data_IF_712596405350
#
_entry.id   IF_712596405350
#
_cell.length_a   1.000
_cell.length_b   1.000
_cell.length_c   1.000
_cell.angle_alpha   90.00
_cell.angle_beta   90.00
_cell.angle_gamma   90.00
#
_symmetry.space_group_name_H-M   'P 1'
#
loop_
_entity.id
_entity.type
_entity.pdbx_description
1 polymer ?
#
# COMPACT_ATOMS: atom_id res chain seq x y z
N UNK A 1 9.78 9.04 -9.66
CA UNK A 1 9.01 8.36 -8.59
C UNK A 1 9.50 6.54 -8.05
N UNK A 2 9.94 6.45 -7.08
CA UNK A 2 10.32 5.38 -6.26
C UNK A 2 9.69 4.71 -5.68
N UNK A 3 9.02 3.57 -6.09
CA UNK A 3 7.93 2.74 -5.65
C UNK A 3 8.59 1.27 -5.03
N UNK A 4 8.01 1.05 -3.64
CA UNK A 4 8.40 -0.44 -3.27
C UNK A 4 7.32 -1.26 -3.23
N UNK A 5 7.26 -2.31 -3.65
CA UNK A 5 6.31 -3.41 -3.86
C UNK A 5 7.00 -4.12 -2.76
N UNK A 6 6.01 -5.27 -2.37
CA UNK A 6 6.32 -5.83 -1.22
C UNK A 6 5.34 -7.03 -1.11
N UNK A 7 5.34 -8.23 -1.14
CA UNK A 7 4.53 -9.45 -0.77
C UNK A 7 3.76 -9.27 0.42
N UNK A 8 2.77 -9.48 0.66
CA UNK A 8 2.40 -9.58 2.27
C UNK A 8 0.93 -10.57 2.15
N UNK A 9 1.17 -11.55 2.83
CA UNK A 9 0.77 -12.78 3.60
C UNK A 9 -0.75 -12.08 4.11
N UNK A 10 -1.84 -12.75 3.83
CA UNK A 10 -3.31 -12.19 4.14
C UNK A 10 -3.85 -13.58 4.58
N UNK A 11 -3.83 -13.37 5.93
CA UNK A 11 -5.14 -15.10 6.09
C UNK A 11 -4.35 -15.29 6.22
N UNK A 12 -4.88 -16.47 7.11
CA UNK A 12 -4.65 -18.04 7.91
C UNK A 12 -5.30 -19.34 7.39
N UNK A 13 -6.20 -18.67 5.93
CA UNK A 13 -6.39 -20.23 4.91
C UNK A 13 -6.35 -19.94 3.75
N UNK A 14 -6.25 -21.34 3.01
CA UNK A 14 -5.78 -21.25 1.78
C UNK A 14 -5.34 -20.40 1.11
N UNK A 15 -4.28 -19.17 1.54
CA UNK A 15 -3.76 -17.90 0.53
C UNK A 15 -3.94 -17.08 -0.21
N UNK A 16 -4.87 -16.04 0.13
CA UNK A 16 -4.48 -14.87 -0.83
C UNK A 16 -3.61 -14.27 0.02
N UNK A 17 -2.31 -14.10 -1.44
CA UNK A 17 -1.10 -13.48 -0.99
C UNK A 17 -1.18 -12.39 -1.87
N UNK A 18 -0.99 -10.66 -0.82
CA UNK A 18 -1.26 -9.78 -0.75
C UNK A 18 -0.18 -9.21 -1.46
N UNK A 19 -0.05 -7.96 -2.29
CA UNK A 19 1.23 -7.24 -2.27
C UNK A 19 0.73 -5.54 -2.68
N UNK A 20 1.38 -5.00 -1.76
CA UNK A 20 1.62 -3.28 -1.20
C UNK A 20 2.32 -2.55 -2.22
N UNK A 21 2.09 -1.73 -2.89
CA UNK A 21 2.99 -0.86 -3.51
C UNK A 21 2.65 0.29 -2.98
N UNK A 22 3.98 1.11 -2.77
CA UNK A 22 3.86 2.59 -1.73
C UNK A 22 4.90 3.69 -2.65
N UNK A 23 4.36 4.30 -1.97
CA UNK A 23 5.86 6.13 -2.87
C UNK A 23 6.97 6.03 -1.44
N UNK A 24 7.75 5.97 -1.53
CA UNK A 24 8.81 6.24 -0.16
C UNK A 24 8.86 7.51 -0.04
N UNK A 25 8.54 8.20 -1.24
CA UNK A 25 8.62 9.58 -0.51
C UNK A 25 7.71 10.51 0.29
N UNK A 26 6.15 9.90 -0.45
CA UNK A 26 4.87 10.61 0.15
C UNK A 26 4.51 9.50 0.64
N UNK A 27 4.75 8.44 1.33
CA UNK A 27 4.46 7.71 1.84
C UNK A 27 2.68 7.38 1.79
N UNK A 28 2.48 7.55 0.28
CA UNK A 28 1.12 7.14 -0.34
C UNK A 28 1.27 5.94 -0.56
N UNK A 29 -0.12 5.03 -0.15
CA UNK A 29 -0.29 3.65 -0.80
C UNK A 29 -0.35 3.66 -2.09
N UNK A 30 -0.12 3.18 -3.35
CA UNK A 30 0.08 3.40 -4.26
C UNK A 30 -1.06 2.16 -4.80
N UNK A 31 -1.05 1.43 -4.51
CA UNK A 31 -2.08 0.19 -4.64
C UNK A 31 -2.08 -0.81 -4.37
N UNK A 32 -2.55 -1.79 -4.45
CA UNK A 32 -2.28 -3.46 -3.96
C UNK A 32 -2.79 -4.26 -5.18
N UNK A 33 -2.44 -5.28 -5.29
CA UNK A 33 -2.32 -7.01 -5.83
C UNK A 33 -2.76 -7.95 -5.02
N UNK A 34 -3.63 -8.84 -5.27
CA UNK A 34 -4.12 -9.87 -4.58
C UNK A 34 -3.90 -10.74 -5.54
N UNK A 35 -3.97 -12.04 -5.24
CA UNK A 35 -3.87 -13.16 -5.88
C UNK A 35 -3.98 -14.58 -4.82
N UNK A 36 -5.04 -15.60 -5.50
CA UNK A 36 -5.28 -16.60 -4.24
C UNK A 36 -4.77 -17.79 -5.22
N UNK A 37 -4.06 -18.54 -4.23
CA UNK A 37 -2.77 -19.76 -4.20
C UNK A 37 -1.37 -19.64 -4.25
N UNK A 38 -0.76 -20.57 -5.17
CA UNK A 38 0.50 -20.08 -5.65
C UNK A 38 0.52 -19.36 -6.28
N UNK A 39 1.99 -18.56 -5.88
CA UNK A 39 2.10 -17.17 -6.63
C UNK A 39 3.30 -17.91 -7.30
N UNK A 40 3.16 -17.40 -8.85
CA UNK A 40 4.17 -18.06 -10.20
C UNK A 40 4.85 -16.31 -10.19
N UNK A 41 5.84 -16.32 -11.40
CA UNK A 41 6.27 -15.69 -11.87
C UNK A 41 5.25 -14.16 -12.57
N UNK A 42 4.08 -15.17 -13.35
CA UNK A 42 3.65 -14.92 -13.93
C UNK A 42 2.22 -13.87 -13.37
N UNK A 43 1.42 -14.67 -12.07
CA UNK A 43 1.04 -14.27 -10.71
C UNK A 43 1.48 -12.81 -10.16
N UNK A 44 2.30 -12.55 -10.07
CA UNK A 44 3.61 -11.74 -9.52
C UNK A 44 3.36 -10.55 -10.05
N UNK A 45 4.03 -10.56 -11.53
CA UNK A 45 3.48 -9.49 -12.56
C UNK A 45 2.35 -8.73 -12.95
N UNK A 46 1.06 -9.90 -12.61
CA UNK A 46 -0.08 -9.26 -13.04
C UNK A 46 -0.40 -8.49 -10.96
N UNK A 47 -0.40 -9.18 -10.07
CA UNK A 47 -0.30 -8.55 -9.35
C UNK A 47 0.15 -6.88 -8.76
N UNK A 48 1.47 -6.84 -9.77
CA UNK A 48 2.19 -5.81 -9.87
C UNK A 48 1.43 -4.43 -10.40
N UNK A 49 1.34 -5.38 -11.39
CA UNK A 49 0.26 -4.23 -13.05
C UNK A 49 -1.58 -4.10 -12.05
N UNK A 50 -1.81 -4.80 -11.28
CA UNK A 50 -2.79 -4.04 -10.96
C UNK A 50 -2.60 -3.10 -9.62
N UNK A 51 -1.91 -3.22 -8.90
CA UNK A 51 -1.51 -2.75 -7.62
C UNK A 51 -0.81 -0.64 -8.19
N UNK A 52 0.14 -0.83 -9.53
CA UNK A 52 0.09 0.11 -10.07
C UNK A 52 -0.78 1.34 -11.21
N UNK A 53 -2.14 0.50 -11.61
CA UNK A 53 -3.35 0.92 -12.36
C UNK A 53 -3.81 2.14 -11.97
N UNK A 54 -3.88 2.88 -12.80
CA UNK A 54 -3.82 4.38 -13.19
C UNK A 54 -3.01 5.03 -12.67
N UNK A 55 -1.43 4.54 -12.59
CA UNK A 55 -0.64 5.58 -12.07
C UNK A 55 0.07 5.57 -12.73
N UNK A 56 0.95 6.61 -12.89
CA UNK A 56 2.64 6.44 -14.10
C UNK A 56 3.16 5.27 -13.98
N UNK A 57 3.99 4.71 -14.48
CA UNK A 57 5.17 3.53 -14.39
C UNK A 57 5.94 4.43 -13.43
N UNK A 58 7.06 3.50 -12.24
CA UNK A 58 7.74 4.05 -11.58
C UNK A 58 9.25 4.08 -12.18
N UNK A 59 9.89 4.88 -12.16
CA UNK A 59 11.31 4.47 -12.61
C UNK A 59 12.24 2.99 -11.94
N UNK A 60 12.00 3.71 -10.96
CA UNK A 60 12.59 2.98 -9.82
C UNK A 60 11.54 1.65 -8.74
N UNK A 61 11.98 0.84 -8.85
CA UNK A 61 10.85 -0.62 -7.51
C UNK A 61 12.16 -1.14 -6.94
N UNK A 62 11.85 -0.80 -5.36
CA UNK A 62 12.53 -1.35 -4.44
C UNK A 62 11.86 -2.70 -4.36
N UNK A 63 12.64 -4.10 -4.39
CA UNK A 63 12.06 -5.15 -3.68
C UNK A 63 12.79 -6.07 -2.73
N UNK A 64 12.40 -6.77 -1.74
CA UNK A 64 13.14 -7.17 -1.20
C UNK A 64 14.05 -8.84 -1.50
N UNK A 65 14.99 -9.23 -0.93
CA UNK A 65 15.19 -10.59 -0.99
C UNK A 65 14.48 -12.16 -1.43
N UNK A 66 12.87 -11.47 -1.19
CA UNK A 66 12.27 -13.11 -1.51
C UNK A 66 12.89 -13.51 -2.91
N UNK A 67 12.03 -15.16 -3.11
CA UNK A 67 12.53 -15.77 -4.12
C UNK A 67 11.59 -15.56 -5.11
N UNK A 68 10.29 -15.13 -4.96
CA UNK A 68 9.46 -14.42 -5.80
C UNK A 68 10.20 -13.35 -6.85
N UNK A 69 11.04 -12.47 -6.72
CA UNK A 69 11.45 -11.88 -7.03
C UNK A 69 12.52 -12.04 -8.38
N UNK A 70 13.14 -13.54 -7.82
CA UNK A 70 13.93 -14.17 -8.99
C UNK A 70 13.09 -14.96 -10.29
N UNK A 71 12.20 -15.12 -10.08
CA UNK A 71 11.25 -15.44 -11.83
C UNK A 71 11.62 -14.60 -12.55
N UNK A 72 12.18 -15.41 -13.72
CA UNK A 72 12.50 -15.18 -15.19
C UNK A 72 11.45 -13.87 -16.19
N UNK A 73 10.30 -14.06 -15.53
CA UNK A 73 9.01 -13.51 -15.69
C UNK A 73 8.72 -12.12 -15.02
N UNK A 74 9.04 -11.97 -13.82
CA UNK A 74 9.43 -10.83 -13.46
C UNK A 74 10.07 -9.91 -13.82
N UNK A 75 11.78 -10.66 -13.62
CA UNK A 75 12.79 -9.69 -14.21
C UNK A 75 12.57 -8.92 -15.62
N UNK A 76 11.97 -9.95 -16.75
CA UNK A 76 11.58 -9.42 -18.06
C UNK A 76 10.13 -8.77 -17.76
N UNK A 77 9.58 -8.50 -17.01
CA UNK A 77 8.49 -7.59 -17.31
C UNK A 77 8.99 -6.26 -16.81
N UNK A 78 9.84 -6.24 -15.89
CA UNK A 78 10.77 -5.11 -15.48
C UNK A 78 11.62 -4.39 -16.33
N UNK A 79 11.93 -5.47 -17.02
CA UNK A 79 13.30 -4.94 -18.11
C UNK A 79 11.97 -4.18 -19.59
N UNK A 80 10.76 -4.69 -19.62
CA UNK A 80 9.57 -4.69 -20.88
C UNK A 80 9.21 -2.93 -20.30
N UNK A 81 8.96 -2.49 -18.96
CA UNK A 81 8.73 -1.40 -18.51
C UNK A 81 9.61 -0.29 -18.35
N UNK A 82 10.81 -0.78 -18.65
CA UNK A 82 12.04 -0.12 -18.28
C UNK A 82 11.65 0.69 -16.68
N UNK A 83 11.71 -0.53 -15.74
CA UNK A 83 11.67 -0.24 -14.53
C UNK A 83 12.84 -0.97 -13.90
N UNK A 84 13.84 0.13 -12.92
CA UNK A 84 14.85 -0.28 -12.27
C UNK A 84 14.65 -1.12 -11.27
N UNK A 85 15.08 -2.24 -11.02
CA UNK A 85 14.89 -2.97 -9.37
C UNK A 85 16.31 -1.56 -9.06
N UNK A 86 15.72 -1.90 -7.88
CA UNK A 86 16.79 -1.58 -6.74
C UNK A 86 16.59 -2.77 -5.40
N UNK A 87 17.49 -3.50 -5.21
CA UNK A 87 17.58 -4.34 -4.10
C UNK A 87 18.43 -4.06 -2.71
N UNK A 88 17.87 -4.03 -1.76
CA UNK A 88 18.40 -3.43 -0.51
C UNK A 88 19.52 -4.27 -0.29
N UNK A 89 20.68 -3.75 0.13
CA UNK A 89 21.62 -4.06 1.01
C UNK A 89 21.65 -5.58 2.00
N UNK A 90 22.16 -6.73 1.49
CA UNK A 90 21.87 -8.14 2.39
C UNK A 90 22.24 -7.57 3.60
N UNK A 91 21.52 -8.23 4.43
CA UNK A 91 21.87 -8.18 6.03
C UNK A 91 21.81 -6.54 6.53
N UNK A 92 21.17 -5.54 6.30
CA UNK A 92 21.18 -4.01 7.15
C UNK A 92 20.08 -4.56 7.52
N UNK A 93 19.43 -4.38 9.07
CA UNK A 93 18.08 -4.23 9.47
C UNK A 93 17.60 -3.02 8.74
N UNK A 94 18.08 -2.10 8.74
CA UNK A 94 17.46 -0.76 7.95
C UNK A 94 17.00 -0.85 6.62
N UNK A 95 16.95 -2.02 5.97
CA UNK A 95 16.44 -1.74 4.64
C UNK A 95 14.56 -1.32 4.43
N UNK A 96 14.22 -1.80 5.27
CA UNK A 96 13.12 -1.74 4.92
C UNK A 96 11.54 -1.90 6.00
N UNK A 97 12.09 -0.50 6.97
CA UNK A 97 11.44 -0.62 8.00
C UNK A 97 10.49 0.15 7.87
N UNK A 98 9.72 1.34 6.92
CA UNK A 98 8.83 1.38 6.72
C UNK A 98 7.77 0.33 6.02
N UNK A 99 8.50 -0.33 5.06
CA UNK A 99 7.43 -1.46 4.50
C UNK A 99 6.59 -1.93 5.62
N UNK A 100 7.67 -2.57 6.86
CA UNK A 100 7.01 -3.57 7.26
C UNK A 100 6.20 -2.87 8.34
N UNK A 101 6.63 -1.39 8.99
CA UNK A 101 5.27 -0.72 9.52
C UNK A 101 4.00 -0.26 8.62
N UNK A 102 4.36 -0.24 7.53
CA UNK A 102 3.16 -0.24 6.72
C UNK A 102 2.17 -1.12 6.65
N UNK A 103 2.76 -2.56 6.58
CA UNK A 103 1.73 -4.10 6.70
C UNK A 103 1.62 -3.93 7.89
N UNK A 104 2.25 -3.37 9.07
CA UNK A 104 2.00 -4.17 10.47
C UNK A 104 0.83 -3.10 10.66
N UNK A 105 0.74 -1.73 9.82
CA UNK A 105 -0.60 -0.89 10.01
C UNK A 105 -1.61 -1.49 9.34
N UNK A 106 -1.51 -1.78 8.08
CA UNK A 106 -2.80 -2.81 7.38
C UNK A 106 -3.15 -3.52 7.63
N UNK A 107 -2.48 -4.71 8.90
CA UNK A 107 -2.89 -5.70 9.53
C UNK A 107 -3.81 -5.56 10.90
N UNK A 108 -2.77 -4.56 11.40
CA UNK A 108 -3.54 -4.50 12.99
C UNK A 108 -4.75 -3.48 12.73
N UNK A 109 -4.98 -1.97 11.84
CA UNK A 109 -5.45 -1.08 11.65
C UNK A 109 -6.97 -1.60 10.77
N UNK A 110 -6.34 -2.46 9.95
CA UNK A 110 -7.64 -2.58 8.93
C UNK A 110 -7.92 -4.42 9.05
N UNK A 111 -6.95 -5.32 8.96
CA UNK A 111 -7.46 -6.40 8.42
C UNK A 111 -7.62 -7.17 9.66
N UNK A 112 -7.03 -7.51 10.42
CA UNK A 112 -7.79 -8.19 11.95
C UNK A 112 -8.98 -7.20 12.42
N UNK A 113 -9.55 -6.59 11.71
CA UNK A 113 -10.92 -6.16 12.10
C UNK A 113 -12.30 -6.29 11.20
N UNK A 114 -11.75 -6.24 9.70
CA UNK A 114 -12.75 -6.75 8.67
C UNK A 114 -12.40 -8.37 8.26
N UNK A 115 -13.93 -9.37 8.22
CA UNK A 115 -14.15 -10.06 7.44
C UNK A 115 -13.58 -10.11 6.05
N UNK A 116 -13.57 -10.66 5.27
CA UNK A 116 -13.21 -11.29 3.84
C UNK A 116 -13.51 -12.41 3.06
N UNK A 117 -14.32 -12.47 2.50
CA UNK A 117 -14.60 -14.15 1.52
C UNK A 117 -14.07 -14.47 0.35
N UNK A 118 -13.93 -13.22 -0.58
CA UNK A 118 -13.18 -13.80 -1.93
C UNK A 118 -12.35 -12.69 -2.53
N UNK A 119 -11.12 -12.91 -3.09
CA UNK A 119 -9.97 -12.08 -3.41
C UNK A 119 -10.89 -10.71 -3.97
N UNK A 120 -11.86 -10.44 -4.55
CA UNK A 120 -12.17 -9.49 -4.99
C UNK A 120 -12.94 -8.77 -3.83
N UNK A 121 -13.42 -8.75 -3.16
CA UNK A 121 -14.03 -8.68 -1.38
C UNK A 121 -12.74 -7.90 -0.89
N UNK A 122 -11.96 -8.65 -0.75
CA UNK A 122 -10.39 -7.96 0.28
C UNK A 122 -9.95 -6.81 -1.10
N UNK A 123 -9.96 -7.48 -2.16
CA UNK A 123 -9.25 -5.68 -2.99
C UNK A 123 -10.25 -4.80 -2.72
N UNK A 124 -11.24 -4.81 -3.00
CA UNK A 124 -12.24 -3.51 -2.56
C UNK A 124 -12.28 -2.82 -1.15
N UNK A 125 -11.99 -3.87 -0.18
CA UNK A 125 -12.01 -3.28 1.18
C UNK A 125 -10.57 -2.64 1.06
N UNK A 126 -9.62 -3.40 0.45
CA UNK A 126 -8.44 -2.74 0.62
C UNK A 126 -8.21 -1.54 0.00
N UNK A 127 -9.02 -1.39 -1.14
CA UNK A 127 -9.37 -0.06 -2.01
C UNK A 127 -10.12 1.39 -1.16
N UNK A 128 -10.72 0.98 -0.20
CA UNK A 128 -11.48 1.84 0.79
C UNK A 128 -10.05 2.16 1.70
N UNK A 129 -9.41 1.16 2.32
CA UNK A 129 -8.58 1.81 3.33
C UNK A 129 -7.50 2.41 3.05
N UNK A 130 -6.92 2.41 1.33
CA UNK A 130 -6.25 2.85 0.69
C UNK A 130 -6.33 4.43 0.65
N UNK A 131 -7.74 5.30 0.31
CA UNK A 131 -8.25 6.05 0.52
C UNK A 131 -8.43 6.85 1.54
N UNK A 132 -8.50 5.66 2.77
CA UNK A 132 -8.90 6.59 3.98
C UNK A 132 -7.23 6.76 4.66
N UNK A 133 -6.56 5.91 4.02
CA UNK A 133 -5.19 5.92 4.73
C UNK A 133 -4.29 7.23 3.51
N UNK A 134 -4.79 7.70 2.61
CA UNK A 134 -4.12 8.59 1.63
C UNK A 134 -4.60 10.01 1.74
N UNK A 135 -5.60 9.94 1.78
CA UNK A 135 -6.80 10.96 1.98
C UNK A 135 -7.02 11.50 3.57
N UNK A 136 -7.25 10.34 4.38
CA UNK A 136 -7.57 11.27 5.97
C UNK A 136 -6.67 10.36 7.25
N UNK A 137 -5.91 9.72 6.69
CA UNK A 137 -5.04 8.87 8.02
C UNK A 137 -3.62 10.34 8.04
N UNK A 138 -3.77 10.33 9.13
CA UNK A 138 -2.43 11.52 9.56
C UNK A 138 -1.32 10.74 10.06
N UNK A 139 -0.33 11.56 9.85
CA UNK A 139 0.94 10.49 9.79
C UNK A 139 2.15 11.65 10.95
N UNK A 140 2.49 10.88 11.81
CA UNK A 140 3.51 11.63 13.08
C UNK A 140 4.93 12.08 11.75
N UNK A 141 5.32 11.03 11.19
CA UNK A 141 6.18 11.70 10.00
C UNK A 141 6.06 12.62 9.13
N UNK A 142 4.83 12.99 8.85
CA UNK A 142 4.39 14.11 8.12
C UNK A 142 4.11 15.01 8.97
N UNK A 143 4.59 15.48 9.89
CA UNK A 143 4.46 16.44 10.66
C UNK A 143 2.29 16.79 11.23
N UNK A 144 1.76 15.44 11.28
CA UNK A 144 0.31 15.11 11.50
C UNK A 144 -0.64 15.52 9.89
N UNK A 145 0.32 15.80 9.38
CA UNK A 145 -0.43 15.58 7.64
C UNK A 145 -1.04 14.04 6.62
N UNK A 146 -1.48 14.15 6.20
CA UNK A 146 -2.03 13.11 5.36
C UNK A 146 -0.98 13.02 4.19
N UNK A 147 -0.59 11.72 3.89
CA UNK A 147 -0.16 11.56 2.49
C UNK A 147 -0.21 12.33 0.99
N UNK A 148 -1.73 12.56 1.26
CA UNK A 148 -2.33 13.03 -0.14
C UNK A 148 -2.09 15.03 -0.05
N UNK A 149 -1.68 15.03 1.37
CA UNK A 149 -1.84 16.99 1.32
C UNK A 149 -0.82 17.56 0.71
N UNK A 150 -0.76 18.61 -0.18
CA UNK A 150 0.35 19.30 -0.97
C UNK A 150 1.29 19.77 0.05
N UNK A 151 2.59 20.35 -0.47
CA UNK A 151 3.68 20.61 0.11
C UNK A 151 3.51 21.84 0.70
N UNK A 152 3.67 22.09 1.99
CA UNK A 152 3.32 23.14 2.65
C UNK A 152 1.52 23.66 3.05
N UNK A 153 1.17 23.08 2.65
CA UNK A 153 -0.66 23.07 3.21
C UNK A 153 -0.75 23.22 4.51
N UNK A 154 -0.82 24.52 4.89
CA UNK A 154 -1.24 24.67 6.84
C UNK A 154 -2.63 24.25 6.50
N UNK A 155 -2.08 23.81 8.19
CA UNK A 155 -3.32 23.29 8.83
C UNK A 155 -4.26 24.11 9.78
N UNK A 156 -5.29 24.72 9.29
CA UNK A 156 -5.73 25.80 10.04
C UNK A 156 -6.95 25.11 11.17
N UNK A 157 -6.53 25.14 12.05
CA UNK A 157 -7.55 25.04 13.21
C UNK A 157 -8.72 25.32 13.25
N UNK A 158 -9.85 24.62 13.33
CA UNK A 158 -11.19 24.87 13.22
C UNK A 158 -11.89 24.90 14.07
N UNK A 159 -12.83 25.13 14.52
CA UNK A 159 -13.26 25.42 15.61
C UNK A 159 -14.19 24.28 15.87
N UNK A 160 -14.51 23.99 17.17
CA UNK A 160 -14.86 22.34 17.58
C UNK A 160 -16.31 22.01 17.28
N UNK A 161 -17.40 23.27 17.27
CA UNK A 161 -18.42 23.55 17.46
C UNK A 161 -19.34 22.86 15.35
N UNK A 162 -18.61 23.01 14.64
CA UNK A 162 -18.88 22.93 12.77
C UNK A 162 -18.56 21.55 12.44
N UNK A 163 -18.42 20.29 13.16
CA UNK A 163 -17.92 19.14 12.59
C UNK A 163 -18.71 18.41 12.29
N UNK A 164 -18.90 17.91 11.42
CA UNK A 164 -19.78 16.50 10.39
C UNK A 164 -18.19 15.86 10.83
N UNK A 165 -19.26 14.34 11.05
CA UNK A 165 -18.68 12.60 11.12
C UNK A 165 -18.24 11.87 9.30
N UNK A 166 -17.25 12.11 8.73
CA UNK A 166 -17.18 11.37 7.36
C UNK A 166 -16.75 9.50 7.69
N UNK A 167 -17.54 8.85 7.38
CA UNK A 167 -17.06 7.35 7.92
C UNK A 167 -16.35 7.03 6.50
N UNK A 168 -15.57 6.13 6.95
CA UNK A 168 -14.68 5.73 5.95
C UNK A 168 -14.66 3.90 6.32
N UNK A 169 -14.07 3.35 5.50
CA UNK A 169 -14.00 1.80 5.42
C UNK A 169 -15.04 1.07 6.17
N UNK A 170 -16.30 1.15 5.37
CA UNK A 170 -17.54 1.06 6.09
C UNK A 170 -17.85 1.68 7.12
N UNK A 171 -17.50 1.94 7.40
CA UNK A 171 -17.60 2.83 9.21
C UNK A 171 -16.69 2.76 10.08
N UNK A 172 -15.45 1.87 9.95
CA UNK A 172 -14.59 1.33 10.94
C UNK A 172 -13.73 2.45 11.48
N UNK A 173 -13.92 3.47 10.80
CA UNK A 173 -12.96 5.20 10.97
C UNK A 173 -14.20 6.23 10.45
N UNK A 174 -13.79 6.99 11.92
CA UNK A 174 -14.94 8.81 11.18
C UNK A 174 -13.40 9.76 11.12
N UNK A 175 -13.56 10.74 10.62
CA UNK A 175 -12.89 11.97 10.52
C UNK A 175 -13.88 12.53 10.51
N UNK A 176 -13.58 13.70 11.21
CA UNK A 176 -13.69 15.22 11.38
C UNK A 176 -14.07 15.90 10.09
N UNK A 177 -14.75 16.42 9.26
CA UNK A 177 -14.74 17.54 8.35
C UNK A 177 -15.51 18.36 8.61
N UNK A 178 -14.65 19.92 8.31
CA UNK A 178 -15.67 21.25 8.70
C UNK A 178 -17.00 21.14 8.20
N UNK A 179 -18.39 21.44 8.66
CA UNK A 179 -19.53 21.76 8.19
C UNK A 179 -19.73 23.00 7.05
#
# INVERSE_FOLDING_TARGET
MEVRFIPMRIGNTANPLGSGCDDQFTRRIIGFGVHSGIVDGVALCLMFHRAIRGHSLPKYLSSDHDPLYRFHQWEASLRILEVTEIKPVPYVPLSHPFVERLIGTIRREYLDRILFWTTADLEAKLIDFQHYYNGHRTHAGLEGRVPESPPGAAVSPTGLGSYRWRKHCRGLYQTPIAA
#
